data_IF_272266871822
#
_entry.id   IF_272266871822
#
_cell.length_a   1.000
_cell.length_b   1.000
_cell.length_c   1.000
_cell.angle_alpha   90.00
_cell.angle_beta   90.00
_cell.angle_gamma   90.00
#
_symmetry.space_group_name_H-M   'P 1'
#
loop_
_entity.id
_entity.type
_entity.pdbx_description
1 polymer ?
#
# COMPACT_ATOMS: atom_id res chain seq x y z
N UNK A 1 -7.43 3.09 -12.37
CA UNK A 1 -6.47 3.48 -11.20
C UNK A 1 -5.99 1.83 -10.36
N UNK A 2 -5.53 1.78 -9.44
CA UNK A 2 -4.85 0.56 -9.38
C UNK A 2 -5.82 0.58 -7.40
N UNK A 3 -6.72 -0.25 -7.63
CA UNK A 3 -7.39 -0.41 -6.38
C UNK A 3 -6.81 -1.27 -4.77
N UNK A 4 -5.70 -1.99 -5.82
CA UNK A 4 -5.22 -2.73 -4.19
C UNK A 4 -3.51 -2.74 -4.34
N UNK A 5 -2.74 -2.26 -3.55
CA UNK A 5 -1.42 -2.43 -3.27
C UNK A 5 -1.08 -4.03 -3.01
N UNK A 6 0.40 -4.08 -3.35
CA UNK A 6 1.18 -5.18 -3.62
C UNK A 6 2.00 -4.60 -2.76
N UNK A 7 2.75 -5.93 -2.17
CA UNK A 7 3.82 -5.97 -1.47
C UNK A 7 5.32 -5.02 -2.28
N UNK A 8 5.69 -5.12 -3.65
CA UNK A 8 6.39 -4.27 -4.37
C UNK A 8 5.86 -2.48 -4.29
N UNK A 9 4.55 -2.14 -3.99
CA UNK A 9 4.08 -0.77 -4.12
C UNK A 9 4.05 -0.40 -2.72
N UNK A 10 3.92 -1.03 -1.73
CA UNK A 10 4.22 -1.03 -0.23
C UNK A 10 5.49 -0.73 -0.05
N UNK A 11 6.60 -1.43 -0.76
CA UNK A 11 8.04 -0.83 -0.60
C UNK A 11 8.88 0.28 -1.39
N UNK A 12 7.95 0.66 -2.05
CA UNK A 12 7.84 2.15 -2.62
C UNK A 12 7.66 2.87 -1.72
N UNK A 13 6.32 2.72 -1.04
CA UNK A 13 5.10 4.00 -0.56
C UNK A 13 5.81 4.14 0.52
N UNK A 14 6.35 2.99 1.74
CA UNK A 14 7.20 3.23 2.77
C UNK A 14 8.60 2.84 2.85
N UNK A 15 9.51 3.00 1.81
CA UNK A 15 10.82 2.61 1.59
C UNK A 15 11.11 1.51 2.39
N UNK A 16 10.49 0.45 2.47
CA UNK A 16 10.78 -0.93 3.11
C UNK A 16 11.52 -2.26 2.36
N UNK A 17 11.80 -3.00 3.02
CA UNK A 17 12.12 -4.19 2.37
C UNK A 17 11.39 -5.03 2.15
N UNK A 18 11.47 -5.72 1.20
CA UNK A 18 10.69 -6.56 0.78
C UNK A 18 10.01 -7.75 2.12
N UNK A 19 10.37 -8.15 2.87
CA UNK A 19 10.04 -8.81 4.28
C UNK A 19 9.35 -8.23 5.00
N UNK A 20 9.52 -6.45 5.38
CA UNK A 20 9.05 -6.13 6.09
C UNK A 20 7.23 -5.19 5.68
N UNK A 21 7.45 -5.04 4.23
CA UNK A 21 6.24 -4.90 3.14
C UNK A 21 5.46 -6.12 3.60
N UNK A 22 6.25 -7.28 3.75
CA UNK A 22 5.09 -8.47 3.53
C UNK A 22 4.32 -8.50 4.95
N UNK A 23 5.09 -7.87 5.72
CA UNK A 23 4.33 -8.02 7.26
C UNK A 23 3.63 -6.70 7.34
N UNK A 24 3.86 -5.94 7.12
CA UNK A 24 3.19 -4.43 7.30
C UNK A 24 1.43 -4.90 6.54
N UNK A 25 1.84 -5.97 5.13
CA UNK A 25 0.02 -6.12 4.41
C UNK A 25 -0.28 -6.78 5.58
N UNK A 26 0.37 -7.96 6.05
CA UNK A 26 -0.53 -9.02 6.84
C UNK A 26 -0.85 -8.12 8.11
N UNK A 27 -0.38 -7.63 8.34
CA UNK A 27 -0.97 -6.24 9.88
C UNK A 27 -2.20 -6.11 8.80
N UNK A 28 -2.32 -5.28 8.39
CA UNK A 28 -3.43 -4.20 7.65
C UNK A 28 -4.66 -5.41 7.48
N UNK A 29 -4.17 -6.28 6.71
CA UNK A 29 -5.40 -7.10 6.45
C UNK A 29 -5.79 -7.73 7.48
N UNK A 30 -4.80 -7.98 9.08
CA UNK A 30 -5.63 -8.42 10.37
C UNK A 30 -6.61 -7.78 10.69
N UNK A 31 -5.97 -6.13 10.52
CA UNK A 31 -6.77 -5.14 11.29
C UNK A 31 -8.44 -5.20 10.43
N UNK A 32 -8.04 -5.50 9.12
CA UNK A 32 -9.21 -6.05 8.06
C UNK A 32 -10.25 -6.98 8.32
N UNK A 33 -10.25 -7.77 8.45
CA UNK A 33 -10.50 -9.24 8.72
C UNK A 33 -11.20 -8.86 10.07
N UNK A 34 -10.63 -8.46 11.20
CA UNK A 34 -10.90 -8.12 12.28
C UNK A 34 -12.43 -6.74 12.48
N UNK A 35 -12.29 -6.55 11.57
CA UNK A 35 -13.36 -5.39 11.40
C UNK A 35 -14.37 -6.33 10.01
N UNK A 36 -14.29 -7.59 9.51
CA UNK A 36 -15.37 -7.92 9.23
C UNK A 36 -15.26 -8.05 7.45
N UNK A 37 -13.86 -7.69 7.50
CA UNK A 37 -13.71 -7.32 5.61
C UNK A 37 -13.22 -8.27 4.79
N UNK A 38 -13.42 -9.08 3.94
CA UNK A 38 -12.68 -10.00 2.97
C UNK A 38 -11.20 -9.24 2.75
N UNK A 39 -10.24 -9.95 2.37
CA UNK A 39 -8.43 -9.60 2.54
C UNK A 39 -8.08 -10.70 1.53
N UNK A 40 -7.31 -10.03 0.77
CA UNK A 40 -6.49 -10.68 -0.19
C UNK A 40 -4.26 -11.01 0.20
N UNK A 41 -4.15 -12.19 0.63
CA UNK A 41 -3.09 -12.11 0.88
C UNK A 41 -1.89 -11.58 -0.25
N UNK A 42 -0.98 -10.84 0.08
CA UNK A 42 -0.17 -10.15 -0.10
C UNK A 42 -0.90 -8.85 -0.94
N UNK A 43 -1.60 -8.33 -0.61
CA UNK A 43 -2.41 -7.28 -0.85
C UNK A 43 -3.26 -6.66 -0.01
N UNK A 44 -3.27 -5.14 -0.15
CA UNK A 44 -3.98 -4.61 0.68
C UNK A 44 -5.04 -3.65 0.21
N UNK A 45 -6.17 -2.84 0.49
CA UNK A 45 -7.08 -2.34 -0.07
C UNK A 45 -6.13 -0.80 -0.49
N UNK A 46 -5.99 -0.41 -1.42
CA UNK A 46 -5.14 1.44 -1.22
C UNK A 46 -5.81 1.95 -0.57
N UNK A 47 -7.14 2.73 -0.26
CA UNK A 47 -7.92 3.65 0.30
C UNK A 47 -7.28 3.31 1.88
N UNK A 48 -7.83 2.02 2.22
CA UNK A 48 -7.36 1.39 3.40
C UNK A 48 -6.06 1.77 3.60
N UNK A 49 -4.73 1.46 3.11
CA UNK A 49 -3.42 2.05 3.18
C UNK A 49 -3.42 2.92 3.36
N UNK A 50 -3.97 3.83 2.60
CA UNK A 50 -3.91 5.47 2.67
C UNK A 50 -4.69 6.12 4.22
N UNK A 51 -5.53 5.83 4.02
CA UNK A 51 -6.35 6.07 5.50
C UNK A 51 -5.11 5.81 6.42
N UNK A 52 -4.66 4.22 6.73
CA UNK A 52 -4.11 4.02 7.57
C UNK A 52 -3.00 5.22 8.05
N UNK A 53 -2.14 5.65 7.18
CA UNK A 53 -0.97 6.26 6.39
C UNK A 53 -1.15 7.75 6.74
N UNK A 54 -2.49 8.15 6.78
CA UNK A 54 -2.69 9.66 6.63
C UNK A 54 -2.14 10.34 5.53
N UNK A 55 -2.83 9.60 4.33
CA UNK A 55 -2.41 10.28 2.90
C UNK A 55 -3.98 9.89 2.17
N UNK A 56 -4.18 10.51 1.04
CA UNK A 56 -4.42 10.68 0.00
C UNK A 56 -4.60 9.51 -0.32
N UNK A 57 -5.31 9.02 -1.82
CA UNK A 57 -5.02 8.63 -2.65
C UNK A 57 -4.58 8.41 -4.17
N UNK A 58 -4.70 9.97 -4.37
CA UNK A 58 -4.04 10.81 -5.00
C UNK A 58 -2.52 10.58 -4.87
N UNK A 59 -1.86 10.99 -3.24
CA UNK A 59 -0.40 11.23 -2.83
C UNK A 59 -0.04 9.47 -2.97
N UNK A 60 -0.72 8.86 -2.65
CA UNK A 60 0.15 7.01 -3.27
C UNK A 60 0.18 7.01 -4.45
N UNK A 61 -0.77 7.34 -5.28
CA UNK A 61 -0.94 7.71 -6.95
C UNK A 61 0.74 7.97 -7.53
N UNK A 62 0.78 9.55 -6.91
CA UNK A 62 1.88 10.17 -6.80
C UNK A 62 3.03 9.81 -6.61
N UNK A 63 3.61 8.80 -5.61
CA UNK A 63 3.92 8.31 -4.93
C UNK A 63 5.06 6.98 -5.53
N UNK A 64 3.59 6.24 -6.38
CA UNK A 64 3.92 5.39 -7.11
C UNK A 64 3.97 5.49 -8.68
N UNK A 65 3.82 6.44 -9.12
CA UNK A 65 3.52 7.01 -10.39
C UNK A 65 4.34 8.38 -11.17
N UNK A 66 4.29 9.19 -10.52
CA UNK A 66 5.09 10.66 -10.10
C UNK A 66 6.60 10.60 -10.36
N UNK A 67 7.34 9.35 -10.71
CA UNK A 67 8.85 9.21 -10.72
C UNK A 67 9.23 9.19 -11.70
N UNK A 68 8.50 9.45 -13.08
CA UNK A 68 9.12 10.33 -14.62
C UNK A 68 9.37 11.61 -14.61
N UNK A 69 9.43 12.23 -13.54
CA UNK A 69 10.20 13.48 -13.83
C UNK A 69 11.86 13.92 -13.08
N UNK A 70 12.54 12.75 -13.10
CA UNK A 70 13.43 13.31 -12.40
C UNK A 70 14.89 12.14 -13.14
N UNK A 71 15.23 12.29 -14.50
CA UNK A 71 16.32 12.09 -15.00
C UNK A 71 16.28 12.24 -17.07
N UNK A 72 17.24 13.42 -16.52
CA UNK A 72 17.84 14.08 -17.87
C UNK A 72 17.44 14.66 -18.89
#
# INVERSE_FOLDING_TARGET
>A
MKNFLTVSDVCILLDLKKSAAQKRIALLNEELSSKGYNIVKGRINKRYFAERYYLSEEEVDKKLFGGEMHAS
#
